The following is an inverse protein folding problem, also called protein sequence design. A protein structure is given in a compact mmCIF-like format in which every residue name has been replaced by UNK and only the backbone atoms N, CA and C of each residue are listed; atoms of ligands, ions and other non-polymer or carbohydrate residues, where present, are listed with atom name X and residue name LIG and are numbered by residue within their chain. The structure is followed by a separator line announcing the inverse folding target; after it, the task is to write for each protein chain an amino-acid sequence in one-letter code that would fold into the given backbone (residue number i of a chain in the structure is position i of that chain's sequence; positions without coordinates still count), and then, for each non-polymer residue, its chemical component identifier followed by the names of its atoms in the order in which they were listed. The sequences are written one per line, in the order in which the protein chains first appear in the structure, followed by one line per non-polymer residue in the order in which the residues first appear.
data_IF_354497347915
#
_entry.id   IF_354497347915
#
_cell.length_a   1.000
_cell.length_b   1.000
_cell.length_c   1.000
_cell.angle_alpha   90.00
_cell.angle_beta   90.00
_cell.angle_gamma   90.00
#
_symmetry.space_group_name_H-M   'P 1'
#
loop_
_entity.id
_entity.type
_entity.pdbx_description
1 polymer ?
#
# COMPACT_ATOMS: atom_id res chain seq x y z
N UNK A 1 81.30 58.15 -24.26
CA UNK A 1 81.43 56.12 -24.25
C UNK A 1 80.77 55.91 -23.36
N UNK A 2 78.79 55.31 -23.16
CA UNK A 2 78.40 55.24 -21.93
C UNK A 2 77.35 53.65 -22.27
N UNK A 3 77.68 53.05 -21.80
CA UNK A 3 77.06 51.21 -21.54
C UNK A 3 76.01 51.51 -21.01
N UNK A 4 74.43 51.22 -21.86
CA UNK A 4 73.18 50.91 -21.17
C UNK A 4 73.43 49.34 -21.12
N UNK A 5 73.03 49.00 -19.43
CA UNK A 5 73.24 47.93 -19.03
C UNK A 5 71.30 47.44 -19.07
N UNK A 6 70.76 46.52 -19.61
CA UNK A 6 69.53 46.32 -19.63
C UNK A 6 69.52 45.36 -18.56
N UNK A 7 68.38 45.93 -17.81
CA UNK A 7 67.84 44.60 -16.82
C UNK A 7 66.85 43.95 -17.57
N UNK A 8 66.81 42.47 -17.47
CA UNK A 8 65.76 41.91 -17.55
C UNK A 8 65.10 41.09 -16.48
N UNK A 9 63.32 41.65 -16.40
CA UNK A 9 62.53 41.28 -15.59
C UNK A 9 62.26 39.88 -15.61
N UNK A 10 62.34 38.82 -14.97
CA UNK A 10 61.74 37.88 -15.23
C UNK A 10 60.66 37.77 -14.15
N UNK A 11 59.37 37.68 -15.27
CA UNK A 11 58.27 37.59 -14.77
C UNK A 11 58.08 36.15 -14.33
N UNK A 12 57.44 35.94 -13.21
CA UNK A 12 57.09 34.75 -12.73
C UNK A 12 55.70 34.35 -12.19
N UNK A 13 54.87 34.06 -13.37
CA UNK A 13 53.40 33.18 -13.39
C UNK A 13 53.27 32.62 -12.45
N UNK A 14 52.09 33.27 -11.28
CA UNK A 14 51.70 31.99 -10.65
C UNK A 14 51.19 30.90 -11.21
N UNK A 15 50.95 29.50 -10.44
CA UNK A 15 50.26 28.22 -11.44
C UNK A 15 49.77 28.44 -10.49
N UNK A 16 48.30 28.09 -10.79
CA UNK A 16 47.21 28.34 -10.44
C UNK A 16 46.59 26.66 -10.54
N UNK A 17 46.71 25.93 -9.48
CA UNK A 17 46.31 24.44 -9.17
C UNK A 17 44.88 24.64 -9.55
N UNK A 18 44.09 24.24 -10.58
CA UNK A 18 43.14 23.84 -11.09
C UNK A 18 43.22 22.41 -10.15
N UNK A 19 41.85 22.32 -8.76
CA UNK A 19 41.40 21.39 -8.17
C UNK A 19 40.31 20.49 -9.19
N UNK A 20 40.55 19.45 -8.88
CA UNK A 20 39.76 18.56 -10.10
C UNK A 20 38.05 19.03 -9.26
N UNK A 21 37.10 19.93 -10.43
CA UNK A 21 35.79 19.50 -10.15
C UNK A 21 35.33 17.89 -9.96
N UNK A 22 35.18 17.76 -9.17
CA UNK A 22 34.65 16.27 -8.73
C UNK A 22 33.12 16.85 -9.35
N UNK A 23 33.30 16.23 -10.56
CA UNK A 23 31.81 15.78 -10.87
C UNK A 23 30.64 14.56 -10.24
N UNK A 24 29.82 15.42 -9.70
CA UNK A 24 28.93 14.64 -9.28
C UNK A 24 28.35 13.94 -10.32
N UNK A 25 29.01 12.33 -9.91
CA UNK A 25 28.37 11.16 -10.47
C UNK A 25 26.47 11.52 -10.73
N UNK A 26 26.00 11.77 -11.95
CA UNK A 26 24.60 11.67 -12.46
C UNK A 26 24.17 10.95 -11.85
N UNK A 27 23.22 11.19 -10.90
CA UNK A 27 21.96 10.05 -9.99
C UNK A 27 21.57 9.65 -11.10
N UNK A 28 21.10 7.86 -10.55
CA UNK A 28 20.89 7.12 -11.27
C UNK A 28 19.02 6.75 -11.08
N UNK A 29 18.42 6.72 -11.78
CA UNK A 29 16.98 7.07 -11.29
C UNK A 29 16.32 5.85 -12.05
N UNK A 30 15.47 5.11 -10.97
CA UNK A 30 14.50 4.45 -11.30
C UNK A 30 12.97 4.50 -11.17
N UNK A 31 12.46 4.21 -11.79
CA UNK A 31 10.54 4.86 -11.65
C UNK A 31 10.08 3.35 -10.87
N UNK A 32 9.34 3.70 -9.55
CA UNK A 32 8.52 3.11 -8.80
C UNK A 32 7.13 2.95 -9.02
N UNK A 33 6.26 1.75 -9.42
CA UNK A 33 4.67 1.68 -9.01
C UNK A 33 4.54 1.92 -8.43
N UNK A 34 3.81 2.52 -7.43
CA UNK A 34 3.03 2.57 -5.84
C UNK A 34 1.49 2.94 -6.14
N UNK A 35 0.89 2.03 -5.09
CA UNK A 35 -0.68 2.49 -4.55
C UNK A 35 -0.51 3.52 -2.87
N UNK A 36 1.06 3.35 -2.72
CA UNK A 36 1.02 4.30 -1.31
C UNK A 36 0.23 5.65 -1.25
N UNK A 37 -0.05 6.13 -0.37
CA UNK A 37 -0.30 7.60 -0.44
C UNK A 37 0.39 8.07 -0.28
N UNK A 38 0.15 9.75 -1.14
CA UNK A 38 1.44 10.87 -1.46
C UNK A 38 2.25 11.10 -0.14
N UNK A 39 1.24 11.49 1.05
CA UNK A 39 2.07 11.63 2.24
C UNK A 39 3.19 11.16 2.89
N UNK A 40 2.74 9.49 2.45
CA UNK A 40 3.81 8.24 2.60
C UNK A 40 5.11 8.50 1.92
N UNK A 41 4.66 8.27 0.87
CA UNK A 41 5.81 8.67 -0.33
C UNK A 41 7.31 9.47 -0.33
N UNK A 42 7.30 10.71 0.70
CA UNK A 42 7.85 11.38 0.29
C UNK A 42 9.06 11.02 1.72
N UNK A 43 8.05 9.70 2.74
CA UNK A 43 8.88 9.52 3.78
C UNK A 43 10.00 8.48 3.27
N UNK A 44 9.00 7.73 2.37
CA UNK A 44 10.09 6.33 1.81
C UNK A 44 10.92 6.84 0.94
N UNK A 45 10.84 8.26 0.32
CA UNK A 45 12.27 8.31 -0.56
C UNK A 45 13.29 9.35 0.18
N UNK A 46 12.79 10.18 1.46
CA UNK A 46 13.68 10.47 2.12
C UNK A 46 14.71 9.59 2.65
N UNK A 47 14.04 8.84 3.67
CA UNK A 47 14.59 7.45 4.75
C UNK A 47 15.57 6.70 3.33
N UNK A 48 15.17 6.18 2.05
CA UNK A 48 15.54 5.62 1.15
C UNK A 48 17.26 6.36 0.37
N UNK A 49 17.10 8.00 0.72
CA UNK A 49 18.51 8.82 0.22
C UNK A 49 18.79 8.71 0.81
N UNK A 50 18.65 8.46 2.56
CA UNK A 50 19.71 8.26 3.20
C UNK A 50 20.33 7.58 3.40
N UNK A 51 20.30 6.40 2.71
CA UNK A 51 21.22 4.80 2.85
C UNK A 51 21.45 4.89 1.02
N UNK A 52 20.89 5.48 0.12
CA UNK A 52 21.36 5.40 -1.38
C UNK A 52 21.16 6.68 -2.32
N UNK A 53 22.30 7.48 -1.42
CA UNK A 53 22.24 9.11 -2.37
C UNK A 53 22.64 8.75 -3.85
N UNK A 54 22.77 8.03 -4.07
CA UNK A 54 23.42 7.84 -5.59
C UNK A 54 22.12 7.65 -6.41
N UNK A 55 21.31 6.98 -5.67
CA UNK A 55 19.87 6.68 -6.56
C UNK A 55 18.52 7.96 -6.46
N UNK A 56 18.11 8.10 -7.53
CA UNK A 56 17.10 8.71 -7.22
C UNK A 56 15.55 8.15 -7.64
N UNK A 57 14.42 8.23 -6.94
CA UNK A 57 12.95 7.83 -6.98
C UNK A 57 12.48 8.50 -7.58
N UNK A 58 11.39 8.23 -9.07
CA UNK A 58 10.43 8.48 -9.30
C UNK A 58 9.42 7.90 -9.52
N UNK A 59 8.33 8.39 -8.63
CA UNK A 59 7.07 7.49 -8.36
C UNK A 59 5.85 7.58 -9.36
N UNK A 60 5.11 6.38 -9.89
CA UNK A 60 3.86 6.71 -10.44
C UNK A 60 2.99 6.05 -9.84
N UNK A 61 2.27 6.92 -9.22
CA UNK A 61 1.45 6.99 -8.63
C UNK A 61 -0.43 6.81 -8.57
N UNK A 62 -0.82 5.27 -8.59
CA UNK A 62 -2.53 5.82 -9.30
C UNK A 62 -3.10 4.83 -7.86
N UNK A 63 -4.25 4.05 -7.80
CA UNK A 63 -5.43 2.87 -6.89
C UNK A 63 -4.37 1.54 -7.37
N UNK A 64 -4.66 0.73 -6.67
CA UNK A 64 -3.65 -0.70 -6.74
C UNK A 64 -4.25 -1.26 -8.20
N UNK A 65 -5.63 -1.07 -8.61
CA UNK A 65 -6.15 -1.48 -9.73
C UNK A 65 -5.82 -1.23 -11.00
N UNK A 66 -5.42 -0.05 -11.37
CA UNK A 66 -4.65 1.41 -12.76
C UNK A 66 -3.17 0.15 -12.52
N UNK A 67 -2.48 0.60 -11.38
CA UNK A 67 -1.13 0.31 -11.53
C UNK A 67 -0.73 -1.31 -12.09
N UNK A 68 -1.80 -2.20 -11.40
CA UNK A 68 -1.58 -3.60 -12.18
C UNK A 68 -1.77 -3.73 -13.31
N UNK A 69 -2.63 -3.05 -14.07
CA UNK A 69 -3.76 -3.09 -15.17
C UNK A 69 -2.45 -2.59 -16.09
N UNK A 70 -1.30 -1.77 -15.71
CA UNK A 70 -0.98 -0.45 -16.72
C UNK A 70 0.76 -1.90 -16.50
N UNK A 71 0.82 -2.25 -15.30
CA UNK A 71 2.07 -3.33 -15.50
C UNK A 71 2.04 -4.73 -16.17
N UNK A 72 0.65 -4.63 -16.04
CA UNK A 72 0.35 -6.19 -17.47
C UNK A 72 0.20 -6.15 -19.05
N UNK A 73 -0.33 -4.17 -19.40
CA UNK A 73 -0.08 -4.09 -20.38
C UNK A 73 1.04 -3.67 -20.83
N UNK A 74 2.24 -3.34 -20.23
CA UNK A 74 3.66 -3.28 -20.06
C UNK A 74 4.37 -4.03 -20.27
N UNK A 75 3.83 -5.49 -19.62
CA UNK A 75 4.60 -6.93 -19.41
C UNK A 75 5.79 -7.21 -20.88
N UNK A 76 5.74 -6.59 -22.19
CA UNK A 76 6.78 -7.09 -23.04
C UNK A 76 7.45 -5.51 -23.13
N UNK A 77 7.52 -4.53 -22.95
CA UNK A 77 7.99 -3.15 -22.76
C UNK A 77 8.11 -2.95 -21.12
N UNK A 78 8.43 -3.32 -19.92
CA UNK A 78 8.31 -2.50 -18.77
C UNK A 78 8.94 -1.04 -18.61
N UNK A 79 8.29 -0.48 -18.35
CA UNK A 79 8.70 0.82 -17.58
C UNK A 79 9.00 0.80 -16.02
N UNK A 80 8.16 -0.02 -15.64
CA UNK A 80 8.69 0.17 -13.83
C UNK A 80 9.91 -0.55 -13.76
N UNK A 81 10.95 -0.07 -12.56
CA UNK A 81 12.14 -0.96 -12.05
C UNK A 81 11.39 -1.30 -10.69
N UNK A 82 10.27 -1.10 -10.10
CA UNK A 82 9.66 -2.06 -8.66
C UNK A 82 8.59 -1.49 -8.71
N UNK A 83 7.88 -2.16 -7.96
CA UNK A 83 6.87 -2.06 -7.30
C UNK A 83 6.72 -1.78 -5.17
N UNK A 84 5.99 -0.76 -5.50
CA UNK A 84 6.38 -0.15 -3.57
C UNK A 84 4.41 -0.11 -3.56
N UNK A 85 4.57 -1.12 -2.40
CA UNK A 85 2.93 -0.75 -1.73
C UNK A 85 1.61 -1.01 -2.31
N UNK A 86 1.55 -2.20 -3.19
CA UNK A 86 0.52 -3.04 -3.82
C UNK A 86 -0.46 -3.81 -2.87
N UNK A 87 -1.54 -4.44 -3.17
CA UNK A 87 -2.03 -5.20 -2.88
C UNK A 87 -1.42 -6.77 -2.96
N UNK A 88 -1.18 -7.46 -1.83
CA UNK A 88 -0.39 -9.02 -1.86
C UNK A 88 -1.21 -10.02 -3.16
N UNK A 89 -2.58 -9.62 -3.20
CA UNK A 89 -3.74 -10.09 -3.72
C UNK A 89 -3.72 -9.87 -5.13
N UNK A 90 -3.21 -8.67 -5.34
CA UNK A 90 -3.47 -7.95 -6.91
C UNK A 90 -1.28 -8.41 -7.08
N UNK A 91 -0.79 -8.47 -6.73
CA UNK A 91 0.70 -8.84 -6.91
C UNK A 91 0.57 -10.14 -7.20
N UNK A 92 0.34 -11.16 -6.23
CA UNK A 92 0.09 -12.65 -6.91
C UNK A 92 -0.71 -12.86 -8.23
N UNK A 93 -1.94 -12.07 -8.47
CA UNK A 93 -2.85 -11.95 -9.69
C UNK A 93 -1.73 -11.75 -11.01
N UNK A 94 -0.70 -10.57 -10.78
CA UNK A 94 0.50 -10.52 -11.64
C UNK A 94 1.13 -11.92 -11.76
N UNK A 95 1.75 -11.91 -10.69
CA UNK A 95 3.09 -13.45 -10.29
C UNK A 95 2.37 -14.43 -11.27
N UNK A 96 1.07 -15.06 -11.30
CA UNK A 96 0.43 -15.94 -11.80
C UNK A 96 0.25 -15.66 -13.48
N UNK A 97 0.46 -14.38 -13.83
CA UNK A 97 0.42 -13.92 -15.18
C UNK A 97 1.72 -13.56 -15.45
N UNK A 98 2.95 -13.85 -15.13
CA UNK A 98 4.24 -13.99 -15.49
C UNK A 98 5.06 -12.65 -15.49
N UNK A 99 3.99 -11.43 -14.94
CA UNK A 99 4.45 -10.40 -14.92
C UNK A 99 5.75 -9.74 -13.63
N UNK A 100 5.91 -10.72 -12.53
CA UNK A 100 7.00 -10.66 -11.93
C UNK A 100 8.07 -11.36 -11.94
N UNK A 101 9.07 -10.96 -11.61
CA UNK A 101 10.47 -11.97 -11.45
C UNK A 101 10.57 -12.43 -10.19
N UNK A 102 11.25 -13.36 -9.96
CA UNK A 102 11.43 -13.98 -8.23
C UNK A 102 12.66 -12.99 -7.80
N UNK A 103 12.56 -12.26 -6.45
CA UNK A 103 13.89 -11.73 -5.80
C UNK A 103 13.56 -11.83 -4.33
N UNK A 104 14.67 -12.17 -3.72
CA UNK A 104 14.69 -12.64 -1.87
C UNK A 104 15.63 -11.37 -1.93
N UNK A 105 14.89 -10.27 -1.33
CA UNK A 105 15.64 -8.84 -0.65
C UNK A 105 16.51 -9.48 0.24
N UNK A 106 17.11 -9.05 1.01
CA UNK A 106 18.11 -9.46 2.03
C UNK A 106 17.54 -9.12 3.33
N UNK A 107 17.86 -9.94 4.35
CA UNK A 107 17.10 -10.41 5.58
C UNK A 107 16.12 -10.86 4.97
N UNK A 108 15.51 -11.25 3.99
CA UNK A 108 13.75 -11.39 3.82
C UNK A 108 13.85 -12.59 4.56
N UNK A 109 14.06 -13.68 5.37
CA UNK A 109 14.18 -14.49 6.40
C UNK A 109 14.03 -13.96 8.03
N UNK A 110 13.56 -12.27 8.39
CA UNK A 110 13.25 -11.43 9.27
C UNK A 110 11.91 -10.97 8.41
N UNK A 111 11.54 -10.78 7.68
CA UNK A 111 9.81 -10.85 7.70
C UNK A 111 8.86 -12.18 7.80
N UNK A 112 7.74 -11.32 8.22
CA UNK A 112 6.84 -12.59 8.51
C UNK A 112 6.58 -13.28 7.25
N UNK A 113 6.37 -14.50 7.27
CA UNK A 113 6.76 -15.65 6.57
C UNK A 113 5.12 -15.75 5.98
N UNK A 114 3.59 -14.85 6.56
CA UNK A 114 2.65 -14.94 5.91
C UNK A 114 2.39 -14.01 4.56
N UNK A 115 3.17 -12.87 5.03
CA UNK A 115 3.94 -12.01 3.70
C UNK A 115 4.68 -11.39 2.80
N UNK A 116 5.33 -12.98 2.92
CA UNK A 116 6.56 -13.45 2.17
C UNK A 116 5.74 -14.74 1.47
N UNK A 117 5.80 -14.45 -0.17
CA UNK A 117 5.34 -15.16 -1.50
C UNK A 117 6.62 -16.54 -1.51
N UNK A 118 5.93 -17.86 -1.64
CA UNK A 118 7.17 -19.05 -1.69
C UNK A 118 8.23 -19.16 -2.34
N UNK A 119 7.84 -18.51 -3.43
CA UNK A 119 8.95 -18.43 -4.53
C UNK A 119 9.52 -16.62 -4.77
N UNK A 120 9.56 -15.72 -3.79
CA UNK A 120 9.87 -14.55 -3.22
C UNK A 120 9.19 -13.92 -4.56
N UNK A 121 8.76 -13.82 -5.41
CA UNK A 121 7.82 -13.02 -6.31
C UNK A 121 7.15 -11.79 -5.66
N UNK A 122 6.97 -11.62 -4.56
CA UNK A 122 6.38 -10.49 -3.64
C UNK A 122 6.69 -10.58 -2.08
N UNK A 123 6.96 -9.56 -1.81
CA UNK A 123 7.28 -9.78 -0.08
C UNK A 123 6.20 -8.41 0.50
N UNK A 124 5.75 -8.69 1.58
CA UNK A 124 4.74 -7.66 2.79
C UNK A 124 5.96 -6.19 2.92
N UNK A 125 5.45 -5.32 2.92
CA UNK A 125 6.54 -4.27 4.05
C UNK A 125 5.05 -4.04 5.25
N UNK A 126 3.93 -3.98 5.11
CA UNK A 126 3.05 -4.14 6.20
C UNK A 126 1.57 -4.93 5.97
N UNK A 127 0.97 -5.02 6.69
CA UNK A 127 -0.49 -5.44 6.71
C UNK A 127 -1.74 -4.48 7.06
N UNK A 128 -2.38 -4.46 6.66
CA UNK A 128 -3.86 -3.62 7.26
C UNK A 128 -5.11 -3.86 6.61
N UNK A 129 -5.73 -4.12 7.84
CA UNK A 129 -7.09 -4.72 8.19
C UNK A 129 -8.35 -3.80 7.70
N UNK A 130 -9.84 -4.46 6.91
CA UNK A 130 -10.86 -4.39 6.97
C UNK A 130 -11.39 -3.46 8.86
N UNK A 131 -11.51 -2.41 8.34
CA UNK A 131 -12.62 -2.00 9.41
C UNK A 131 -14.20 -1.23 9.23
N UNK A 132 -14.81 -0.86 10.38
CA UNK A 132 -15.80 -0.52 9.92
C UNK A 132 -15.74 1.10 10.74
N UNK A 133 -15.40 2.44 10.09
CA UNK A 133 -15.38 3.85 10.07
C UNK A 133 -16.56 4.37 10.75
N UNK A 134 -16.93 4.64 11.49
CA UNK A 134 -18.20 5.23 12.03
C UNK A 134 -18.23 6.92 12.41
N UNK A 135 -18.89 7.26 11.63
CA UNK A 135 -19.54 8.79 12.48
C UNK A 135 -20.48 8.84 13.35
N UNK A 136 -20.20 8.80 14.78
CA UNK A 136 -20.63 8.72 15.97
C UNK A 136 -21.72 9.90 16.16
N UNK A 137 -21.38 11.01 15.72
CA UNK A 137 -22.87 11.88 15.77
C UNK A 137 -23.87 11.92 14.99
N UNK A 138 -23.66 10.90 13.72
CA UNK A 138 -24.63 10.70 12.73
C UNK A 138 -25.31 9.55 13.24
N UNK A 139 -24.60 8.71 13.41
CA UNK A 139 -25.54 7.05 14.26
C UNK A 139 -26.40 8.12 15.56
N UNK A 140 -26.29 8.69 16.27
CA UNK A 140 -26.75 9.56 17.32
C UNK A 140 -27.56 10.01 16.90
N UNK A 141 -27.76 11.30 15.74
CA UNK A 141 -28.57 12.05 15.17
C UNK A 141 -29.87 10.83 14.28
N UNK A 142 -29.22 10.07 13.70
CA UNK A 142 -30.29 9.03 13.35
C UNK A 142 -30.63 8.02 14.21
N UNK A 143 -30.45 7.92 15.31
CA UNK A 143 -31.00 6.90 16.67
C UNK A 143 -31.05 5.33 15.86
N UNK A 144 -29.53 5.43 15.16
CA UNK A 144 -29.06 3.82 14.65
C UNK A 144 -28.06 3.17 16.18
N UNK A 145 -28.04 2.11 15.93
CA UNK A 145 -27.51 1.66 17.13
C UNK A 145 -25.43 1.57 16.87
N UNK A 146 -24.76 1.55 17.49
CA UNK A 146 -23.18 1.40 17.46
C UNK A 146 -23.16 0.27 17.44
N UNK A 147 -22.49 -0.20 16.32
CA UNK A 147 -22.22 -1.43 15.81
C UNK A 147 -20.78 -1.39 16.10
N UNK A 148 -21.06 -3.16 16.69
CA UNK A 148 -19.83 -3.49 17.39
C UNK A 148 -18.87 -4.94 16.55
N UNK A 149 -19.99 -5.65 15.47
CA UNK A 149 -19.72 -6.63 14.89
C UNK A 149 -19.84 -6.96 13.33
N UNK A 150 -19.50 -7.69 12.59
CA UNK A 150 -20.02 -7.77 11.19
C UNK A 150 -21.73 -7.72 11.51
N UNK A 151 -22.39 -8.64 12.09
CA UNK A 151 -23.79 -8.80 12.15
C UNK A 151 -24.42 -7.17 12.40
N UNK A 152 -23.79 -6.94 13.36
CA UNK A 152 -24.59 -5.45 13.86
C UNK A 152 -24.30 -5.02 12.50
N UNK A 153 -23.90 -4.50 11.43
CA UNK A 153 -23.63 -3.79 10.39
C UNK A 153 -24.63 -4.48 9.66
N UNK A 154 -24.87 -5.96 9.51
CA UNK A 154 -25.87 -6.22 8.47
C UNK A 154 -27.48 -5.98 9.15
N UNK A 155 -27.76 -5.05 9.71
CA UNK A 155 -29.31 -5.18 10.34
C UNK A 155 -29.71 -3.85 10.02
N UNK A 156 -31.00 -4.35 9.17
CA UNK A 156 -32.18 -3.29 8.14
C UNK A 156 -32.33 -1.86 8.86
N UNK A 157 -32.02 -1.27 9.73
CA UNK A 157 -31.34 -0.33 10.24
C UNK A 157 -30.40 0.49 9.88
N UNK A 158 -29.33 -0.01 8.88
CA UNK A 158 -28.43 0.47 8.26
C UNK A 158 -29.23 0.43 6.72
N UNK A 159 -29.95 0.15 6.26
CA UNK A 159 -30.24 0.17 5.06
C UNK A 159 -29.80 1.66 4.31
N UNK A 160 -28.54 1.97 3.12
CA UNK A 160 -28.48 3.15 2.69
C UNK A 160 -27.69 4.05 3.50
N UNK A 161 -26.79 3.51 4.28
CA UNK A 161 -26.45 4.10 5.53
C UNK A 161 -24.63 3.52 5.41
N UNK A 162 -24.46 2.66 4.44
CA UNK A 162 -22.93 2.21 4.28
C UNK A 162 -22.60 2.74 3.40
N UNK A 163 -20.80 3.23 3.14
CA UNK A 163 -20.62 2.81 1.99
C UNK A 163 -19.14 1.93 1.90
N UNK A 164 -19.07 1.30 0.71
CA UNK A 164 -17.74 0.27 0.62
C UNK A 164 -17.16 0.86 -0.56
N UNK A 165 -15.79 0.25 -0.26
CA UNK A 165 -14.81 0.69 -1.69
C UNK A 165 -15.71 -0.63 -3.20
N UNK A 166 -15.85 -0.44 -4.75
CA UNK A 166 -15.90 -0.51 -5.15
C UNK A 166 -14.93 -2.25 -5.28
N UNK A 167 -15.11 -2.96 -4.84
CA UNK A 167 -13.98 -4.36 -5.29
C UNK A 167 -13.47 -4.71 -6.99
N UNK A 168 -14.29 -3.43 -7.78
CA UNK A 168 -13.51 -4.08 -9.26
C UNK A 168 -12.34 -2.58 -9.17
N UNK A 169 -12.64 -1.46 -8.50
CA UNK A 169 -11.87 -0.45 -8.40
C UNK A 169 -10.59 -0.13 -7.42
N UNK A 170 -10.96 -0.89 -6.18
CA UNK A 170 -10.23 -1.13 -4.83
C UNK A 170 -9.88 -2.81 -4.94
N UNK A 171 -8.99 -2.70 -4.28
CA UNK A 171 -7.62 -3.63 -3.29
C UNK A 171 -8.61 -3.84 -2.56
N UNK A 172 -8.64 -2.22 -1.22
CA UNK A 172 -9.43 -2.60 -0.14
C UNK A 172 -11.17 -3.53 -0.46
N UNK A 173 -11.66 -3.03 -1.47
CA UNK A 173 -13.33 -3.36 -1.59
C UNK A 173 -12.89 -5.01 -1.57
N UNK A 174 -12.00 -5.44 -2.50
CA UNK A 174 -11.57 -6.97 -3.06
C UNK A 174 -10.84 -7.52 -2.27
N UNK A 175 -10.36 -6.92 -0.58
CA UNK A 175 -10.02 -7.66 0.41
C UNK A 175 -11.20 -7.94 1.13
N UNK A 176 -12.13 -7.36 1.29
CA UNK A 176 -13.51 -7.68 1.97
C UNK A 176 -13.86 -8.80 1.49
N UNK A 177 -14.56 -8.29 0.17
CA UNK A 177 -15.46 -10.08 -0.55
C UNK A 177 -14.33 -11.47 0.07
N UNK A 178 -13.25 -11.46 -0.74
CA UNK A 178 -12.35 -12.33 -0.66
C UNK A 178 -11.69 -12.92 1.40
N UNK A 179 -11.92 -11.82 1.83
CA UNK A 179 -12.15 -12.05 3.64
C UNK A 179 -12.80 -12.32 4.49
N UNK A 180 -14.07 -12.16 3.80
CA UNK A 180 -15.52 -12.71 4.09
C UNK A 180 -15.70 -14.42 3.84
N UNK A 181 -15.55 -14.41 2.34
CA UNK A 181 -15.42 -15.71 1.96
C UNK A 181 -14.18 -16.81 2.27
N UNK A 182 -13.30 -16.10 2.29
CA UNK A 182 -12.26 -17.25 3.02
C UNK A 182 -12.42 -17.56 4.73
N UNK A 183 -12.69 -16.04 5.38
CA UNK A 183 -13.14 -16.40 6.45
C UNK A 183 -14.04 -16.75 7.04
N UNK A 184 -14.96 -17.14 6.09
CA UNK A 184 -16.61 -17.20 6.70
C UNK A 184 -16.88 -18.92 6.32
N UNK A 185 -16.24 -18.81 5.40
CA UNK A 185 -16.72 -19.89 4.17
C UNK A 185 -17.39 -19.80 3.04
N UNK A 186 -17.61 -20.56 1.95
CA UNK A 186 -18.23 -19.99 0.74
C UNK A 186 -19.47 -19.49 0.97
N UNK A 187 -20.46 -20.67 1.44
CA UNK A 187 -21.78 -19.69 1.36
C UNK A 187 -22.37 -18.54 2.18
N UNK A 188 -21.65 -18.77 3.81
CA UNK A 188 -21.59 -17.70 4.47
C UNK A 188 -21.05 -16.19 4.42
N UNK A 189 -19.87 -16.40 3.73
CA UNK A 189 -19.68 -15.28 3.20
C UNK A 189 -20.04 -14.82 2.55
N UNK A 190 -20.64 -15.43 1.33
CA UNK A 190 -21.22 -14.76 0.31
C UNK A 190 -22.75 -14.22 0.97
N UNK A 191 -23.20 -14.81 2.39
CA UNK A 191 -24.71 -14.52 2.92
C UNK A 191 -24.58 -12.94 3.34
N UNK A 192 -23.08 -13.15 3.68
CA UNK A 192 -22.59 -11.66 4.86
C UNK A 192 -22.48 -10.60 3.50
N UNK A 193 -21.75 -11.02 2.36
CA UNK A 193 -22.15 -10.01 1.22
C UNK A 193 -23.00 -9.51 0.50
N UNK A 194 -23.90 -10.59 0.35
CA UNK A 194 -25.79 -10.19 0.27
C UNK A 194 -26.39 -9.30 0.93
N UNK A 195 -26.33 -9.36 2.70
CA UNK A 195 -26.79 -8.68 3.71
C UNK A 195 -26.09 -7.24 3.42
N UNK A 196 -24.86 -7.32 3.35
CA UNK A 196 -24.19 -6.17 3.48
C UNK A 196 -24.44 -5.18 2.32
N UNK A 197 -24.21 -5.82 1.39
CA UNK A 197 -25.00 -4.96 -0.12
C UNK A 197 -27.09 -4.50 0.21
N UNK A 198 -27.21 -4.98 0.95
CA UNK A 198 -28.85 -4.01 1.12
C UNK A 198 -28.71 -2.88 1.60
N UNK A 199 -27.74 -3.02 2.71
CA UNK A 199 -27.48 -1.97 3.56
C UNK A 199 -26.23 -0.57 2.44
N UNK A 200 -25.77 -1.02 1.50
CA UNK A 200 -24.99 0.08 0.93
C UNK A 200 -25.88 1.19 0.50
N UNK A 201 -25.53 2.02 0.37
CA UNK A 201 -25.56 3.60 -0.19
C UNK A 201 -25.32 3.53 -1.82
N UNK A 202 -23.97 3.23 -1.56
CA UNK A 202 -23.03 2.90 -3.00
C UNK A 202 -21.78 2.38 -2.80
N UNK A 203 -20.65 2.19 -4.10
CA UNK A 203 -19.51 1.76 -3.95
C UNK A 203 -18.53 2.62 -4.34
N UNK A 204 -18.00 3.36 -3.55
CA UNK A 204 -16.59 4.13 -3.89
C UNK A 204 -15.77 3.67 -4.54
N UNK A 205 -14.95 4.51 -5.65
CA UNK A 205 -14.17 4.52 -6.14
C UNK A 205 -12.41 4.43 -5.52
N UNK A 206 -11.97 4.41 -4.58
CA UNK A 206 -11.05 4.37 -3.84
C UNK A 206 -11.20 3.88 -2.27
N UNK A 207 -10.11 2.87 -2.00
CA UNK A 207 -10.53 2.30 -0.47
C UNK A 207 -10.08 3.80 0.23
N UNK A 208 -9.64 4.69 0.31
CA UNK A 208 -9.90 5.89 1.36
C UNK A 208 -11.33 6.64 1.44
N UNK A 209 -12.35 6.70 0.61
CA UNK A 209 -13.21 7.55 -0.07
C UNK A 209 -14.06 6.94 1.33
N UNK A 210 -14.83 5.90 1.61
CA UNK A 210 -15.42 5.60 2.88
C UNK A 210 -14.91 6.02 3.67
N UNK A 211 -13.67 5.88 4.04
CA UNK A 211 -13.43 6.55 5.86
C UNK A 211 -13.47 7.94 5.80
N UNK A 212 -12.86 8.75 4.48
CA UNK A 212 -13.17 10.23 4.59
C UNK A 212 -14.33 10.56 5.06
N UNK A 213 -15.55 10.05 4.09
CA UNK A 213 -16.76 10.59 4.15
C UNK A 213 -17.62 10.01 5.47
N UNK A 214 -17.06 9.10 6.22
CA UNK A 214 -17.99 9.24 7.22
C UNK A 214 -16.87 10.26 8.58
N UNK A 215 -15.58 10.56 8.17
CA UNK A 215 -14.53 11.86 9.17
C UNK A 215 -15.53 13.04 8.54
N UNK A 216 -16.35 13.32 7.58
CA UNK A 216 -16.40 14.48 6.98
C UNK A 216 -17.92 14.67 7.38
N UNK A 217 -18.46 13.83 8.07
CA UNK A 217 -20.17 13.54 8.46
C UNK A 217 -21.23 13.49 6.99
N UNK A 218 -20.47 12.74 5.96
CA UNK A 218 -21.13 12.65 4.75
C UNK A 218 -22.28 11.59 4.56
N UNK A 219 -21.56 10.59 5.97
CA UNK A 219 -22.03 8.73 6.00
C UNK A 219 -22.19 8.61 7.49
N UNK A 220 -22.67 7.87 7.80
CA UNK A 220 -22.71 7.46 9.22
C UNK A 220 -21.65 6.14 9.49
N UNK A 221 -21.40 5.40 8.42
CA UNK A 221 -20.50 4.59 8.37
C UNK A 221 -19.54 4.03 6.81
N UNK A 222 -18.60 4.24 7.03
CA UNK A 222 -17.23 3.76 5.93
C UNK A 222 -16.92 1.99 6.53
N UNK A 223 -16.88 1.46 5.70
CA UNK A 223 -15.96 0.16 5.40
C UNK A 223 -14.81 0.84 5.07
N UNK A 224 -13.48 0.60 5.39
CA UNK A 224 -12.09 1.26 4.75
C UNK A 224 -11.27 0.59 5.83
N UNK A 225 -9.84 0.84 5.43
CA UNK A 225 -9.23 0.76 6.45
C UNK A 225 -9.01 1.50 7.72
N UNK A 226 -8.76 0.68 8.63
CA UNK A 226 -8.41 2.29 9.88
C UNK A 226 -7.44 3.44 9.60
N UNK A 227 -6.18 2.90 8.70
CA UNK A 227 -5.41 3.74 8.51
C UNK A 227 -5.77 4.89 7.58
N UNK A 228 -6.38 5.28 7.10
CA UNK A 228 -7.10 5.71 6.33
C UNK A 228 -8.05 7.05 7.21
N UNK A 229 -8.57 6.74 8.06
CA UNK A 229 -8.71 7.39 9.27
C UNK A 229 -7.63 8.14 10.27
N UNK A 230 -6.56 8.10 10.15
CA UNK A 230 -5.27 8.96 10.96
C UNK A 230 -5.14 10.06 10.44
N UNK A 231 -5.31 10.85 9.53
CA UNK A 231 -5.05 12.21 9.31
C UNK A 231 -6.42 13.10 9.64
N UNK A 232 -7.94 12.55 9.67
CA UNK A 232 -8.67 13.24 10.46
C UNK A 232 -9.32 13.03 11.92
N UNK A 233 -8.08 11.82 12.73
CA UNK A 233 -8.49 11.26 14.32
C UNK A 233 -7.77 13.21 14.65
N UNK A 234 -6.53 13.65 14.50
CA UNK A 234 -5.90 14.32 14.74
C UNK A 234 -6.90 15.87 14.65
N UNK A 235 -8.04 16.27 13.97
CA UNK A 235 -9.09 17.30 14.58
C UNK A 235 -10.14 17.50 15.18
N UNK A 236 -9.47 16.20 15.71
CA UNK A 236 -11.07 15.66 16.71
C UNK A 236 -12.65 15.45 15.63
N UNK A 237 -12.66 14.91 14.66
CA UNK A 237 -13.78 14.38 14.09
C UNK A 237 -14.69 13.41 14.91
N UNK A 238 -15.78 13.81 14.85
CA UNK A 238 -17.13 12.09 15.51
C UNK A 238 -16.63 11.33 14.86
N UNK A 239 -15.29 10.23 15.08
CA UNK A 239 -15.25 9.12 13.96
C UNK A 239 -14.49 8.49 15.10
N UNK A 240 -14.78 7.16 15.13
CA UNK A 240 -14.36 5.68 15.60
C UNK A 240 -14.20 4.90 14.53
N UNK A 241 -13.04 4.29 15.01
CA UNK A 241 -13.30 2.70 14.37
C UNK A 241 -13.63 1.86 15.08
N UNK A 242 -14.08 0.92 14.26
CA UNK A 242 -14.84 -0.70 14.89
C UNK A 242 -14.32 -1.72 13.93
N UNK A 243 -13.40 -2.64 15.00
CA UNK A 243 -13.05 -3.63 14.52
C UNK A 243 -13.68 -4.54 14.60
N UNK A 244 -14.85 -5.21 13.94
CA UNK A 244 -15.79 -6.53 14.36
C UNK A 244 -14.99 -7.75 15.32
N UNK A 245 -15.66 -8.57 15.98
CA UNK A 245 -15.74 -9.01 16.83
C UNK A 245 -15.31 -10.63 16.06
N UNK A 246 -15.95 -10.90 14.81
CA UNK A 246 -16.24 -12.12 14.07
C UNK A 246 -14.83 -12.25 13.14
N UNK A 247 -14.04 -10.89 12.88
CA UNK A 247 -12.56 -11.05 12.55
C UNK A 247 -12.33 -10.45 11.72
N UNK A 248 -11.36 -9.75 11.33
CA UNK A 248 -11.06 -8.78 10.51
C UNK A 248 -10.40 -8.93 9.19
N UNK A 249 -11.11 -8.80 7.87
CA UNK A 249 -10.89 -8.98 6.94
C UNK A 249 -8.63 -8.23 6.70
N UNK A 250 -8.40 -8.88 5.65
CA UNK A 250 -6.77 -8.25 5.64
C UNK A 250 -6.40 -8.61 4.49
N UNK A 251 -4.89 -7.66 4.45
CA UNK A 251 -4.30 -7.70 2.95
C UNK A 251 -3.02 -7.21 3.56
N UNK A 252 -1.79 -7.36 2.85
CA UNK A 252 -0.52 -6.84 2.66
C UNK A 252 -0.58 -5.88 1.90
N UNK A 253 0.58 -4.58 2.02
CA UNK A 253 1.11 -3.65 1.07
C UNK A 253 2.30 -4.26 1.19
N UNK A 254 2.63 -4.55 -0.40
CA UNK A 254 3.95 -5.57 -0.90
C UNK A 254 4.58 -4.82 -1.87
N UNK A 255 5.40 -5.36 -2.34
CA UNK A 255 6.92 -5.02 -2.94
C UNK A 255 6.96 -6.18 -3.82
N UNK A 256 7.22 -5.60 -5.61
CA UNK A 256 8.04 -6.86 -5.76
C UNK A 256 8.93 -6.29 -7.20
N UNK A 257 9.82 -7.17 -7.63
CA UNK A 257 10.24 -7.03 -8.94
C UNK A 257 9.91 -7.39 -10.32
N UNK A 258 9.18 -6.04 -11.18
CA UNK A 258 8.99 -6.42 -12.48
C UNK A 258 9.83 -7.39 -13.27
N UNK A 259 9.27 -8.14 -14.26
CA UNK A 259 10.37 -9.17 -15.07
C UNK A 259 10.70 -7.80 -16.45
N UNK A 260 12.11 -8.29 -16.39
CA UNK A 260 12.60 -7.04 -17.68
C UNK A 260 12.62 -5.79 -17.32
N UNK A 261 12.55 -5.48 -16.02
CA UNK A 261 12.73 -4.00 -15.48
C UNK A 261 13.97 -3.55 -16.30
N UNK A 262 13.79 -2.14 -16.70
CA UNK A 262 14.99 -1.15 -17.03
C UNK A 262 16.43 -1.38 -16.40
N UNK A 263 16.38 -1.16 -14.52
CA UNK A 263 17.68 -0.80 -14.14
C UNK A 263 17.56 -1.89 -12.83
N UNK A 264 17.77 -3.25 -13.20
CA UNK A 264 17.79 -4.18 -12.13
C UNK A 264 18.54 -4.31 -11.24
N UNK A 265 19.55 -3.88 -10.69
CA UNK A 265 20.47 -3.44 -9.64
C UNK A 265 20.06 -2.12 -9.07
N UNK A 266 19.36 -1.29 -9.44
CA UNK A 266 19.24 0.15 -8.21
C UNK A 266 17.52 -0.56 -8.22
N UNK A 267 17.00 -1.54 -9.01
CA UNK A 267 15.63 -1.75 -8.33
C UNK A 267 15.87 -2.74 -6.88
N UNK A 268 17.08 -3.84 -7.02
CA UNK A 268 16.86 -4.55 -6.08
C UNK A 268 17.92 -4.05 -5.05
N UNK A 269 18.39 -3.12 -5.15
CA UNK A 269 18.72 -2.22 -4.12
C UNK A 269 17.33 -1.23 -3.12
N UNK A 270 16.59 -1.17 -3.91
CA UNK A 270 15.19 -0.38 -3.81
C UNK A 270 14.20 -1.39 -2.93
N UNK A 271 14.55 -2.68 -3.12
CA UNK A 271 13.91 -3.82 -2.50
C UNK A 271 14.53 -4.57 -1.25
N UNK A 272 15.59 -4.51 -1.24
CA UNK A 272 16.49 -4.64 -0.07
C UNK A 272 16.53 -3.65 1.23
N UNK A 273 16.24 -2.19 0.57
CA UNK A 273 15.72 -0.99 1.53
C UNK A 273 14.37 -1.20 2.14
N UNK A 274 13.15 -1.48 1.14
CA UNK A 274 11.48 -1.85 1.45
C UNK A 274 11.29 -3.19 2.28
N UNK A 275 12.83 -4.39 2.71
CA UNK A 275 12.82 -5.32 3.53
C UNK A 275 13.24 -4.67 4.89
N UNK A 276 14.04 -3.64 4.99
CA UNK A 276 14.94 -2.97 6.14
C UNK A 276 14.03 -2.42 7.53
N UNK A 277 14.81 -2.40 8.28
CA UNK A 277 14.56 -1.83 9.32
C UNK A 277 14.20 -0.37 9.49
N UNK A 278 14.38 0.43 8.90
CA UNK A 278 13.69 1.32 8.43
C UNK A 278 12.30 1.46 7.93
N UNK A 279 11.59 0.78 6.91
CA UNK A 279 10.51 0.37 6.78
C UNK A 279 9.93 -0.18 7.22
N UNK A 280 10.31 -1.20 8.15
CA UNK A 280 9.77 -1.92 9.16
C UNK A 280 8.74 -0.60 10.42
N UNK A 281 9.94 0.60 10.97
CA UNK A 281 9.44 1.59 11.69
C UNK A 281 8.57 2.33 10.53
N UNK A 282 8.24 2.32 9.25
CA UNK A 282 7.38 3.11 8.70
C UNK A 282 6.19 2.67 8.35
N UNK A 283 6.13 1.49 8.55
CA UNK A 283 4.84 0.14 8.75
C UNK A 283 4.61 0.42 10.11
N UNK A 284 5.15 0.47 10.80
CA UNK A 284 4.41 0.72 12.38
C UNK A 284 3.65 2.01 12.53
N UNK A 285 4.61 3.28 12.15
CA UNK A 285 3.70 4.29 12.43
C UNK A 285 2.55 4.33 11.12
N UNK A 286 2.30 3.88 9.84
CA UNK A 286 1.38 3.91 9.13
C UNK A 286 -0.23 2.89 9.70
N UNK A 287 0.45 1.48 9.56
CA UNK A 287 -0.62 0.24 10.38
C UNK A 287 -0.60 -0.01 11.26
N UNK A 288 0.47 0.43 12.04
CA UNK A 288 0.87 -0.79 12.99
C UNK A 288 1.51 -1.96 12.81
N UNK A 289 1.31 -3.13 11.90
CA UNK A 289 1.29 -3.88 11.69
C UNK A 289 2.61 -3.99 10.30
N UNK A 290 3.77 -4.30 11.13
CA UNK A 290 4.82 -4.21 10.63
C UNK A 290 5.19 -5.59 9.39
N UNK A 291 5.74 -5.61 8.27
CA UNK A 291 6.33 -7.08 7.89
C UNK A 291 7.37 -7.78 8.34
N UNK A 292 7.88 -6.70 8.83
CA UNK A 292 9.27 -7.18 9.48
C UNK A 292 9.20 -7.15 10.85
N UNK A 293 9.61 -8.48 11.10
CA UNK A 293 9.61 -9.28 13.06
C UNK A 293 10.17 -7.79 13.95
N UNK A 294 9.47 -7.68 14.93
CA UNK A 294 9.78 -7.03 15.93
C UNK A 294 9.56 -5.32 15.70
N UNK A 295 8.79 -5.28 14.42
CA UNK A 295 8.27 -3.61 14.84
C UNK A 295 7.00 -3.50 14.56
N UNK A 296 5.95 -4.27 14.72
CA UNK A 296 4.66 -4.27 15.01
C UNK A 296 4.34 -3.75 16.08
N UNK A 297 3.33 -2.30 16.67
CA UNK A 297 2.92 -1.86 17.75
C UNK A 297 2.22 -3.56 18.59
N UNK A 298 2.16 -2.86 19.85
CA UNK A 298 1.42 -3.74 20.42
C UNK A 298 0.02 -3.95 20.47
N UNK A 299 -0.72 -2.47 19.76
CA UNK A 299 -2.17 -2.23 19.28
C UNK A 299 -2.01 -3.79 17.60
N UNK A 300 -1.03 -3.16 16.95
CA UNK A 300 -0.99 -3.55 15.67
C UNK A 300 -1.00 -5.58 16.12
N UNK A 301 -0.11 -5.91 16.91
CA UNK A 301 -0.17 -6.98 17.34
C UNK A 301 -1.19 -7.78 17.51
N UNK A 302 -2.27 -7.03 18.32
CA UNK A 302 -3.70 -7.74 18.87
C UNK A 302 -4.76 -7.24 17.71
N UNK A 303 -4.65 -6.35 16.46
CA UNK A 303 -5.21 -6.39 15.06
C UNK A 303 -4.83 -7.39 14.54
N UNK A 304 -3.76 -7.89 14.11
CA UNK A 304 -3.18 -8.89 13.65
C UNK A 304 -3.55 -10.44 14.22
N UNK A 305 -3.57 -10.67 15.40
CA UNK A 305 -4.30 -12.32 16.36
C UNK A 305 -5.50 -12.03 15.24
N UNK A 306 -6.38 -11.37 14.93
CA UNK A 306 -8.27 -11.61 15.10
C UNK A 306 -8.08 -11.30 13.10
N UNK A 307 -6.55 -10.98 12.25
CA UNK A 307 -6.96 -11.45 11.37
C UNK A 307 -7.63 -12.79 10.88
N UNK A 308 -8.39 -12.66 9.92
CA UNK A 308 -9.42 -14.02 9.22
C UNK A 308 -8.55 -14.94 8.25
N UNK A 309 -8.53 -15.98 8.26
CA UNK A 309 -7.60 -16.82 6.88
C UNK A 309 -7.68 -15.96 5.76
N UNK A 310 -6.56 -16.11 5.18
CA UNK A 310 -6.40 -15.32 3.98
C UNK A 310 -5.21 -16.71 2.87
N UNK A 311 -5.56 -16.96 1.99
CA UNK A 311 -4.83 -17.46 1.03
C UNK A 311 -4.72 -16.88 0.02
N UNK A 312 -4.15 -15.82 -0.37
CA UNK A 312 -3.33 -14.95 -1.07
C UNK A 312 -3.53 -15.51 -2.88
N UNK A 313 -2.94 -16.74 -3.16
CA UNK A 313 -3.01 -17.38 -4.05
C UNK A 313 -4.53 -17.70 -4.67
N UNK A 314 -5.18 -18.42 -3.47
CA UNK A 314 -6.50 -18.80 -3.99
C UNK A 314 -7.24 -17.36 -4.52
N UNK A 315 -7.07 -16.48 -3.51
CA UNK A 315 -7.80 -14.93 -3.60
C UNK A 315 -7.40 -14.38 -5.14
N UNK A 316 -6.32 -14.46 -5.67
CA UNK A 316 -5.66 -14.21 -6.97
C UNK A 316 -6.27 -14.99 -8.21
N UNK A 317 -6.58 -16.35 -7.81
CA UNK A 317 -6.66 -17.61 -9.14
C UNK A 317 -8.95 -17.19 -9.10
N UNK A 318 -9.40 -16.89 -7.62
CA UNK A 318 -11.02 -16.91 -8.05
C UNK A 318 -10.67 -15.51 -8.32
N UNK A 319 -10.27 -14.92 -8.05
CA UNK A 319 -10.57 -13.17 -8.40
C UNK A 319 -11.67 -12.94 -9.39
N UNK A 320 -12.11 -12.98 -10.60
CA UNK A 320 -12.24 -12.77 -11.49
C UNK A 320 -13.80 -13.21 -11.55
N UNK A 321 -14.29 -14.62 -10.97
CA UNK A 321 -15.31 -15.52 -10.61
C UNK A 321 -16.13 -14.40 -9.49
N UNK A 322 -15.35 -14.43 -8.40
CA UNK A 322 -15.77 -13.33 -7.15
C UNK A 322 -16.52 -11.85 -8.07
N UNK A 323 -15.63 -11.58 -8.53
CA UNK A 323 -15.98 -9.85 -9.45
C UNK A 323 -17.03 -10.16 -10.12
N UNK A 324 -17.33 -10.91 -11.05
CA UNK A 324 -18.51 -11.58 -11.82
C UNK A 324 -19.62 -11.91 -11.10
N UNK A 325 -19.93 -12.72 -9.85
CA UNK A 325 -20.63 -13.05 -8.57
C UNK A 325 -21.04 -11.67 -8.11
N UNK A 326 -20.40 -11.03 -7.54
CA UNK A 326 -20.25 -9.52 -6.69
C UNK A 326 -20.62 -8.46 -7.69
N UNK A 327 -20.45 -8.16 -9.24
CA UNK A 327 -21.26 -7.53 -10.14
C UNK A 327 -22.71 -8.04 -10.41
N UNK A 328 -22.99 -9.17 -10.48
CA UNK A 328 -24.62 -10.04 -11.02
C UNK A 328 -25.65 -9.19 -9.43
N UNK A 329 -24.73 -9.87 -8.48
CA UNK A 329 -25.50 -9.03 -7.12
C UNK A 329 -25.39 -7.49 -7.29
N UNK A 330 -24.49 -6.81 -7.32
CA UNK A 330 -24.77 -5.08 -7.18
C UNK A 330 -25.42 -4.51 -8.18
N UNK A 331 -26.18 -5.04 -9.35
CA UNK A 331 -27.01 -4.52 -10.69
C UNK A 331 -28.28 -5.36 -10.77
N UNK A 332 -28.76 -5.99 -9.52
CA UNK A 332 -29.87 -6.66 -9.10
C UNK A 332 -30.79 -5.44 -8.71
#
# INVERSE_FOLDING_TARGET
MQRRRGLAALLTLPLVSVAPLCAAEARRRITVYTAVEPEWLAIYRDAFAAVRPDIEITYVRASGGPICARLLAEKDRVQADAVLGVSAIALENLRAKGVLEPYAPKEVEKLNPKMVEKDNHWFGINAWGGSVCVNTDLIRKKGLSMPQSWADVLRPEFEDQIVMPNPRASSTGLMFLHGFVQGFGEEKGWEVIEKLHANMLFYAASGARPAAMAAQGEIPIGLSAAAFLKPFLKYKTPVTVVQPEEGIAWDAEACALPRGCPHPQEAKAFLDFCASPAVGEIAAAFSGIAAREGFSTDEGKRIAERFLPMDFARAARDKEAMLTRWHALATR
#
